data_IF_435396337231
#
_entry.id   IF_435396337231
#
_cell.length_a   1.000
_cell.length_b   1.000
_cell.length_c   1.000
_cell.angle_alpha   90.00
_cell.angle_beta   90.00
_cell.angle_gamma   90.00
#
_symmetry.space_group_name_H-M   'P 1'
#
loop_
_entity.id
_entity.type
_entity.pdbx_description
1 polymer ?
#
# COMPACT_ATOMS: atom_id res chain seq x y z
N UNK A 1 14.00 -26.29 60.67
CA UNK A 1 13.32 -27.35 60.19
C UNK A 1 11.94 -26.99 60.09
N UNK A 2 11.46 -26.61 58.50
CA UNK A 2 9.97 -26.94 58.06
C UNK A 2 10.05 -27.30 56.98
N UNK A 3 9.59 -28.68 56.35
CA UNK A 3 9.78 -28.95 54.85
C UNK A 3 7.94 -28.83 54.65
N UNK A 4 7.74 -28.12 53.84
CA UNK A 4 6.21 -28.03 52.65
C UNK A 4 6.08 -28.76 51.59
N UNK A 5 5.81 -29.89 51.68
CA UNK A 5 5.58 -30.43 50.36
C UNK A 5 4.24 -29.75 49.51
N UNK A 6 4.35 -29.93 48.30
CA UNK A 6 3.77 -29.39 47.54
C UNK A 6 3.64 -30.67 46.51
N UNK A 7 1.90 -30.78 46.22
CA UNK A 7 1.28 -31.79 45.64
C UNK A 7 1.22 -31.25 44.16
N UNK A 8 1.56 -31.83 42.98
CA UNK A 8 1.16 -31.78 41.39
C UNK A 8 -0.69 -31.93 41.44
N UNK A 9 -1.04 -31.30 41.08
CA UNK A 9 -2.94 -31.73 40.37
C UNK A 9 -2.61 -32.39 39.05
N UNK A 10 -3.61 -33.42 38.82
CA UNK A 10 -3.41 -33.40 37.18
C UNK A 10 -5.14 -33.42 36.87
N UNK A 11 -4.77 -33.35 35.90
CA UNK A 11 -5.74 -31.99 34.63
C UNK A 11 -6.84 -33.28 34.27
N UNK A 12 -7.93 -33.04 34.17
CA UNK A 12 -9.17 -33.60 33.41
C UNK A 12 -9.57 -33.34 32.32
N UNK A 13 -9.45 -34.72 31.11
CA UNK A 13 -9.87 -34.43 29.75
C UNK A 13 -11.38 -33.98 29.69
N UNK A 14 -11.49 -32.68 29.31
CA UNK A 14 -12.88 -31.77 28.94
C UNK A 14 -12.83 -32.62 27.66
N UNK A 15 -13.90 -32.56 27.04
CA UNK A 15 -14.45 -32.95 25.26
C UNK A 15 -15.38 -31.66 25.06
N UNK A 16 -14.64 -30.86 24.11
CA UNK A 16 -15.36 -29.61 23.24
C UNK A 16 -16.52 -30.37 22.36
N UNK A 17 -17.67 -30.04 22.46
CA UNK A 17 -18.89 -30.21 21.90
C UNK A 17 -18.64 -28.85 21.34
N UNK A 18 -18.77 -28.91 19.34
CA UNK A 18 -18.77 -27.59 18.98
C UNK A 18 -20.17 -27.00 18.79
N UNK A 19 -20.57 -26.04 19.43
CA UNK A 19 -22.07 -25.80 19.37
C UNK A 19 -22.30 -25.08 17.82
N UNK A 20 -22.84 -25.66 17.61
CA UNK A 20 -23.80 -25.40 15.63
C UNK A 20 -24.14 -23.89 15.87
N UNK A 21 -24.62 -23.20 16.61
CA UNK A 21 -25.10 -21.92 16.35
C UNK A 21 -24.08 -20.71 15.96
N UNK A 22 -22.85 -20.89 16.37
CA UNK A 22 -21.81 -19.83 15.78
C UNK A 22 -21.69 -19.93 14.24
N UNK A 23 -22.01 -21.48 13.89
CA UNK A 23 -21.76 -21.48 12.17
C UNK A 23 -22.96 -20.41 11.21
N UNK A 24 -24.15 -20.84 12.30
CA UNK A 24 -25.18 -19.68 11.68
C UNK A 24 -24.94 -18.96 11.36
N UNK A 25 -24.58 -17.79 12.39
CA UNK A 25 -24.56 -16.44 12.66
C UNK A 25 -23.40 -16.28 11.54
N UNK A 26 -22.24 -16.69 11.18
CA UNK A 26 -20.93 -16.47 10.46
C UNK A 26 -21.75 -16.49 8.85
N UNK A 27 -22.66 -17.67 8.70
CA UNK A 27 -23.07 -17.79 7.00
C UNK A 27 -24.33 -16.39 7.43
N UNK A 28 -24.87 -16.26 7.81
CA UNK A 28 -26.07 -14.99 7.82
C UNK A 28 -25.39 -13.86 7.32
N UNK A 29 -24.29 -13.24 8.22
CA UNK A 29 -23.34 -12.31 8.21
C UNK A 29 -22.48 -12.38 6.75
N UNK A 30 -21.95 -13.36 5.96
CA UNK A 30 -21.53 -13.89 4.78
C UNK A 30 -22.64 -12.87 3.71
N UNK A 31 -23.60 -13.51 3.70
CA UNK A 31 -25.39 -13.65 2.89
C UNK A 31 -25.37 -11.91 2.76
N UNK A 32 -25.41 -11.73 3.92
CA UNK A 32 -25.86 -9.93 4.24
C UNK A 32 -24.81 -9.34 3.60
N UNK A 33 -23.86 -9.30 3.46
CA UNK A 33 -22.87 -9.07 3.15
C UNK A 33 -22.84 -8.65 1.26
N UNK A 34 -22.94 -10.03 0.94
CA UNK A 34 -23.34 -10.31 -0.67
C UNK A 34 -24.44 -9.70 -1.35
N UNK A 35 -25.44 -10.07 -0.37
CA UNK A 35 -26.60 -8.95 -0.84
C UNK A 35 -26.38 -7.64 -0.81
N UNK A 36 -25.98 -6.83 -0.28
CA UNK A 36 -25.59 -4.98 -0.15
C UNK A 36 -24.33 -4.80 -1.46
N UNK A 37 -23.11 -6.08 -1.09
CA UNK A 37 -22.92 -5.75 -2.63
C UNK A 37 -22.99 -6.01 -4.24
N UNK A 38 -24.53 -6.99 -4.23
CA UNK A 38 -25.41 -7.03 -5.05
C UNK A 38 -26.41 -5.94 -5.73
N UNK A 39 -26.62 -5.22 -3.99
CA UNK A 39 -27.94 -4.20 -4.67
C UNK A 39 -26.76 -2.54 -4.93
N UNK A 40 -25.59 -2.80 -4.53
CA UNK A 40 -24.55 -1.83 -4.89
C UNK A 40 -24.20 -1.71 -6.52
N UNK A 41 -24.54 -3.14 -6.44
CA UNK A 41 -23.97 -3.22 -8.79
C UNK A 41 -25.52 -2.97 -9.23
N UNK A 42 -26.58 -3.28 -8.69
CA UNK A 42 -27.76 -2.88 -9.46
C UNK A 42 -27.77 -1.17 -9.51
N UNK A 43 -27.44 -0.56 -8.21
CA UNK A 43 -27.72 0.91 -8.55
C UNK A 43 -26.81 1.28 -9.09
N UNK A 44 -25.50 1.07 -9.73
CA UNK A 44 -24.44 1.74 -10.60
C UNK A 44 -25.33 1.18 -11.91
N UNK A 45 -25.39 0.22 -12.28
CA UNK A 45 -26.32 -0.52 -13.61
C UNK A 45 -27.37 0.27 -13.96
N UNK A 46 -28.25 0.88 -12.96
CA UNK A 46 -29.31 1.79 -13.24
C UNK A 46 -29.10 2.71 -14.21
N UNK A 47 -28.57 4.08 -14.39
CA UNK A 47 -27.89 5.03 -15.17
C UNK A 47 -27.82 4.73 -16.43
N UNK A 48 -26.95 3.60 -16.68
CA UNK A 48 -26.42 2.99 -17.70
C UNK A 48 -27.22 2.57 -18.95
N UNK A 49 -28.37 1.80 -18.03
CA UNK A 49 -29.49 1.85 -18.83
C UNK A 49 -30.49 2.47 -19.46
N UNK A 50 -30.63 3.80 -18.59
CA UNK A 50 -31.43 4.70 -19.05
C UNK A 50 -30.12 5.50 -20.13
N UNK A 51 -29.20 5.45 -20.44
CA UNK A 51 -28.47 6.39 -21.53
C UNK A 51 -28.46 5.61 -22.59
N UNK A 52 -28.63 4.05 -22.52
CA UNK A 52 -28.48 3.42 -23.86
C UNK A 52 -29.69 3.61 -24.46
N UNK A 53 -31.08 3.89 -24.06
CA UNK A 53 -32.20 4.13 -24.04
C UNK A 53 -32.23 5.33 -25.17
N UNK A 54 -31.44 6.27 -24.61
CA UNK A 54 -31.64 7.66 -24.92
C UNK A 54 -30.96 7.87 -26.01
N UNK A 55 -29.35 7.11 -25.85
CA UNK A 55 -28.90 6.90 -27.92
C UNK A 55 -29.63 6.50 -28.75
N UNK A 56 -30.17 4.95 -28.35
CA UNK A 56 -31.14 4.49 -29.70
C UNK A 56 -32.82 5.51 -29.64
N UNK A 57 -33.03 5.81 -29.27
CA UNK A 57 -33.93 6.81 -29.79
C UNK A 57 -33.62 7.95 -30.36
N UNK A 58 -32.43 9.09 -30.12
CA UNK A 58 -32.02 9.79 -30.95
C UNK A 58 -31.43 9.13 -32.17
N UNK A 59 -30.76 7.89 -32.52
CA UNK A 59 -30.84 7.19 -33.41
C UNK A 59 -31.84 7.14 -34.44
N UNK A 60 -32.92 6.62 -34.11
CA UNK A 60 -34.01 6.23 -34.48
C UNK A 60 -34.78 7.60 -35.45
N UNK A 61 -34.83 8.78 -34.41
CA UNK A 61 -35.79 9.76 -34.71
C UNK A 61 -34.64 10.49 -36.18
N UNK A 62 -33.34 10.07 -35.81
CA UNK A 62 -32.36 10.75 -37.10
C UNK A 62 -32.33 10.16 -38.32
N UNK A 63 -32.73 9.12 -38.88
CA UNK A 63 -33.25 7.94 -39.12
C UNK A 63 -34.53 8.17 -40.58
N UNK A 64 -35.59 8.47 -39.21
CA UNK A 64 -36.53 8.52 -39.83
C UNK A 64 -36.96 9.60 -40.56
N UNK A 65 -36.46 10.99 -39.94
CA UNK A 65 -36.72 12.15 -40.57
C UNK A 65 -36.08 12.64 -42.34
N UNK A 66 -34.82 11.68 -42.41
CA UNK A 66 -33.79 11.55 -43.48
C UNK A 66 -35.13 11.00 -44.80
N UNK A 67 -35.91 10.12 -44.22
CA UNK A 67 -36.90 9.16 -45.20
C UNK A 67 -38.25 10.23 -45.90
N UNK A 68 -38.16 11.00 -44.89
CA UNK A 68 -39.55 12.31 -45.45
C UNK A 68 -39.20 12.67 -46.39
N UNK A 69 -38.04 13.45 -46.35
CA UNK A 69 -37.71 14.55 -47.36
C UNK A 69 -37.22 14.17 -48.89
N UNK A 70 -37.36 12.86 -49.01
CA UNK A 70 -37.07 12.35 -50.70
C UNK A 70 -38.21 11.89 -51.56
N UNK A 71 -39.23 12.18 -51.27
CA UNK A 71 -40.38 12.30 -51.92
C UNK A 71 -41.30 13.74 -52.12
N UNK A 72 -40.93 14.10 -53.10
CA UNK A 72 -41.38 15.96 -53.22
C UNK A 72 -40.54 16.97 -54.10
N UNK A 73 -40.99 17.06 -54.86
CA UNK A 73 -40.44 18.21 -56.33
C UNK A 73 -39.62 18.03 -57.36
N UNK A 74 -39.61 18.13 -58.47
CA UNK A 74 -38.81 18.21 -59.41
C UNK A 74 -37.90 19.80 -59.86
N UNK A 75 -37.16 19.49 -60.49
CA UNK A 75 -36.35 20.47 -61.86
C UNK A 75 -36.42 21.78 -61.25
N UNK A 76 -34.78 22.12 -61.35
CA UNK A 76 -34.13 23.29 -61.22
C UNK A 76 -32.72 22.91 -61.92
N UNK A 77 -32.27 23.37 -63.22
CA UNK A 77 -31.35 23.87 -63.65
C UNK A 77 -30.28 24.63 -63.10
N UNK A 78 -28.73 24.29 -63.19
CA UNK A 78 -28.29 25.28 -62.09
C UNK A 78 -26.68 24.82 -62.07
N UNK A 79 -25.33 25.21 -63.25
CA UNK A 79 -24.15 25.07 -63.38
C UNK A 79 -23.74 25.87 -62.50
N UNK A 80 -23.02 25.30 -61.35
CA UNK A 80 -21.81 26.09 -60.89
C UNK A 80 -20.61 25.38 -60.91
N UNK A 81 -19.51 25.91 -61.10
CA UNK A 81 -18.09 25.25 -61.13
C UNK A 81 -17.51 24.62 -60.00
N UNK A 82 -16.30 24.03 -60.25
CA UNK A 82 -15.54 23.26 -59.63
C UNK A 82 -14.87 23.78 -58.37
N UNK A 83 -14.88 23.58 -56.90
CA UNK A 83 -13.52 23.73 -56.04
C UNK A 83 -13.86 22.30 -55.66
N UNK A 84 -13.14 21.72 -56.09
CA UNK A 84 -11.86 19.91 -55.61
C UNK A 84 -11.58 20.15 -54.30
N UNK A 85 -12.18 20.24 -53.21
CA UNK A 85 -11.90 19.81 -51.45
C UNK A 85 -12.47 18.41 -51.40
N UNK A 86 -11.65 17.36 -51.54
CA UNK A 86 -12.24 16.12 -51.41
C UNK A 86 -12.14 15.43 -49.81
N UNK A 87 -13.16 16.30 -49.49
CA UNK A 87 -13.70 16.01 -48.25
C UNK A 87 -13.72 14.13 -48.12
N UNK A 88 -12.79 13.65 -47.24
CA UNK A 88 -12.86 12.03 -47.43
C UNK A 88 -14.04 11.92 -46.48
N UNK A 89 -15.72 11.63 -46.95
CA UNK A 89 -16.72 11.20 -45.97
C UNK A 89 -16.33 9.86 -45.58
N UNK A 90 -16.10 9.70 -44.46
CA UNK A 90 -15.40 8.38 -43.61
C UNK A 90 -16.77 7.73 -43.82
N UNK A 91 -16.51 6.84 -44.48
CA UNK A 91 -17.69 5.29 -44.36
C UNK A 91 -18.25 5.22 -42.77
N UNK A 92 -19.53 4.96 -42.78
CA UNK A 92 -20.54 4.78 -41.41
C UNK A 92 -19.74 3.71 -40.28
N UNK A 93 -19.15 2.92 -41.42
CA UNK A 93 -17.91 1.44 -40.84
C UNK A 93 -16.86 2.34 -40.41
N UNK A 94 -16.35 3.17 -41.04
CA UNK A 94 -14.86 3.87 -40.23
C UNK A 94 -15.39 4.24 -38.83
N UNK A 95 -16.77 5.07 -39.09
CA UNK A 95 -17.20 5.89 -37.69
C UNK A 95 -17.27 4.58 -36.88
N UNK A 96 -18.21 3.77 -37.24
CA UNK A 96 -18.65 2.67 -35.80
C UNK A 96 -16.75 2.11 -35.22
N UNK A 97 -16.40 1.85 -36.07
CA UNK A 97 -14.53 1.38 -35.80
C UNK A 97 -13.77 2.56 -35.17
N UNK A 98 -13.76 3.45 -35.44
CA UNK A 98 -13.40 4.89 -34.51
C UNK A 98 -14.15 5.01 -33.13
N UNK A 99 -15.31 4.59 -33.15
CA UNK A 99 -15.97 4.96 -32.10
C UNK A 99 -15.56 3.68 -30.83
N UNK A 100 -15.61 2.27 -31.56
CA UNK A 100 -15.31 0.98 -30.55
C UNK A 100 -13.72 1.04 -30.43
N UNK A 101 -13.05 1.35 -31.12
CA UNK A 101 -11.59 1.74 -30.57
C UNK A 101 -11.72 2.52 -29.94
N UNK A 102 -12.47 3.61 -29.63
CA UNK A 102 -12.44 4.79 -28.82
C UNK A 102 -13.02 4.03 -27.14
N UNK A 103 -14.01 3.35 -27.77
CA UNK A 103 -14.64 2.70 -26.12
C UNK A 103 -14.05 1.56 -25.83
N UNK A 104 -12.49 0.89 -26.74
CA UNK A 104 -12.05 -0.04 -26.14
C UNK A 104 -10.92 0.18 -25.48
N UNK A 105 -10.02 1.65 -25.52
CA UNK A 105 -9.20 2.53 -25.36
C UNK A 105 -9.48 3.34 -23.65
N UNK A 106 -10.77 3.40 -23.57
CA UNK A 106 -11.31 4.36 -22.64
C UNK A 106 -11.63 3.08 -21.37
N UNK A 107 -12.42 1.41 -21.88
CA UNK A 107 -12.49 0.49 -21.43
C UNK A 107 -10.79 0.08 -20.39
N UNK A 108 -9.86 0.08 -21.88
CA UNK A 108 -8.10 -0.73 -21.65
C UNK A 108 -7.62 0.54 -20.17
N UNK A 109 -8.46 1.61 -20.36
CA UNK A 109 -7.61 3.10 -19.59
C UNK A 109 -8.33 2.48 -18.08
N UNK A 110 -9.26 2.22 -17.72
CA UNK A 110 -9.82 1.41 -16.46
C UNK A 110 -9.44 0.38 -15.96
N UNK A 111 -9.03 0.04 -17.08
CA UNK A 111 -8.31 -1.67 -16.82
C UNK A 111 -6.95 -1.96 -15.88
N UNK A 112 -6.51 -0.68 -16.57
CA UNK A 112 -5.10 -0.71 -15.71
C UNK A 112 -4.86 0.37 -14.84
N UNK A 113 -5.67 1.05 -14.10
CA UNK A 113 -5.99 2.01 -13.17
C UNK A 113 -6.68 0.95 -12.09
N UNK A 114 -6.07 0.15 -11.83
CA UNK A 114 -5.97 -1.00 -10.50
C UNK A 114 -5.36 -0.10 -9.06
N UNK A 115 -6.20 0.53 -8.38
CA UNK A 115 -5.51 1.09 -7.47
C UNK A 115 -5.12 0.06 -6.02
N UNK A 116 -3.59 -0.15 -6.74
CA UNK A 116 -2.91 -1.29 -5.72
C UNK A 116 -3.58 -0.38 -3.82
N UNK A 117 -4.17 -1.09 -3.59
CA UNK A 117 -4.20 -0.27 -1.97
C UNK A 117 -3.77 -1.42 -1.26
N UNK A 118 -2.86 -1.06 0.03
CA UNK A 118 -2.55 -1.41 0.77
C UNK A 118 -3.62 -1.52 2.01
N UNK A 119 -3.75 -3.12 2.61
CA UNK A 119 -5.38 -3.27 3.37
C UNK A 119 -5.01 -1.93 4.53
N UNK A 120 -6.06 -1.80 5.32
CA UNK A 120 -6.09 -1.49 6.73
C UNK A 120 -5.86 -2.14 7.48
N UNK A 121 -6.16 -3.40 7.31
CA UNK A 121 -5.70 -4.47 8.54
C UNK A 121 -4.56 -4.39 8.43
N UNK A 122 -3.60 -4.85 9.73
CA UNK A 122 -2.78 -5.22 9.83
C UNK A 122 -2.63 -6.81 9.53
N UNK A 123 -1.16 -7.26 8.80
CA UNK A 123 -1.28 -9.02 8.83
C UNK A 123 -1.58 -9.71 10.00
N UNK A 124 -1.91 -11.02 10.24
CA UNK A 124 -2.28 -12.15 10.95
C UNK A 124 -0.49 -12.13 11.68
N UNK A 125 -0.56 -12.30 12.91
CA UNK A 125 0.86 -12.24 13.56
C UNK A 125 2.29 -13.22 13.17
N UNK A 126 1.60 -14.76 12.72
CA UNK A 126 2.04 -15.68 12.20
C UNK A 126 2.89 -14.73 10.89
N UNK A 127 2.75 -14.10 10.24
CA UNK A 127 3.27 -13.25 8.60
C UNK A 127 4.03 -12.28 9.54
N UNK A 128 5.21 -12.73 10.22
CA UNK A 128 5.73 -11.23 10.37
C UNK A 128 6.29 -10.87 9.31
N UNK A 129 6.80 -11.46 8.40
CA UNK A 129 7.62 -10.96 7.39
C UNK A 129 6.71 -9.77 6.59
N UNK A 130 5.45 -10.25 6.08
CA UNK A 130 4.49 -9.41 5.91
C UNK A 130 4.29 -8.08 6.71
N UNK A 131 4.00 -8.52 8.11
CA UNK A 131 4.15 -7.33 9.39
C UNK A 131 5.23 -7.07 9.49
N UNK A 132 6.18 -6.84 9.04
CA UNK A 132 7.57 -6.15 9.28
C UNK A 132 7.48 -5.20 7.73
N UNK A 133 7.25 -5.64 6.53
CA UNK A 133 6.57 -4.55 5.50
C UNK A 133 5.41 -3.68 5.39
N UNK A 134 4.51 -4.52 6.28
CA UNK A 134 3.47 -3.68 6.49
C UNK A 134 3.46 -2.47 7.65
N UNK A 135 3.92 -2.28 8.63
CA UNK A 135 4.60 -1.70 9.26
C UNK A 135 5.18 -0.33 8.59
N UNK A 136 6.46 -0.74 8.26
CA UNK A 136 7.26 0.16 6.96
C UNK A 136 6.57 0.80 6.30
N UNK A 137 5.99 0.50 5.82
CA UNK A 137 5.00 1.28 4.43
C UNK A 137 3.86 1.75 5.15
N UNK A 138 3.10 1.58 6.41
CA UNK A 138 1.95 2.47 6.73
C UNK A 138 2.49 3.35 7.79
N UNK A 139 3.86 3.26 8.03
CA UNK A 139 4.47 4.63 8.68
C UNK A 139 5.11 5.32 8.33
N UNK A 140 5.26 6.73 8.61
CA UNK A 140 5.14 8.27 8.20
C UNK A 140 7.12 8.69 8.77
N UNK A 141 7.50 8.18 9.95
CA UNK A 141 8.54 8.24 10.69
C UNK A 141 8.92 7.31 11.40
N UNK A 142 10.37 6.81 11.92
CA UNK A 142 11.33 6.23 12.51
C UNK A 142 11.85 7.21 13.67
N UNK A 143 11.94 6.38 15.07
CA UNK A 143 13.28 6.52 15.48
C UNK A 143 14.18 5.55 15.31
N UNK A 144 15.14 6.58 15.40
CA UNK A 144 16.63 5.95 14.92
C UNK A 144 17.31 5.76 15.84
N UNK A 145 18.32 5.14 16.01
CA UNK A 145 19.39 5.01 16.97
C UNK A 145 20.96 5.34 16.48
N UNK A 146 21.27 6.00 16.95
CA UNK A 146 23.36 6.21 16.62
C UNK A 146 24.26 6.12 17.53
N UNK A 147 25.81 6.23 17.48
CA UNK A 147 26.40 6.40 18.40
C UNK A 147 26.77 7.59 18.36
N UNK A 148 26.29 8.61 20.03
CA UNK A 148 26.86 9.70 19.62
C UNK A 148 28.27 10.45 19.85
N UNK A 149 28.35 11.67 18.78
CA UNK A 149 29.78 11.98 18.67
C UNK A 149 29.86 13.13 19.65
N UNK A 150 28.82 13.63 20.28
CA UNK A 150 28.73 14.84 21.07
C UNK A 150 29.26 14.90 22.53
N UNK A 151 30.44 15.76 23.07
CA UNK A 151 31.29 15.53 23.64
C UNK A 151 31.05 14.84 24.99
N UNK A 152 29.69 15.36 25.67
CA UNK A 152 29.24 15.23 26.72
C UNK A 152 28.43 13.64 26.88
N UNK A 153 28.55 12.89 26.04
CA UNK A 153 27.55 11.87 25.77
C UNK A 153 28.52 11.02 24.46
N UNK A 154 30.05 11.16 24.41
CA UNK A 154 30.49 10.17 23.04
C UNK A 154 30.65 8.78 23.52
N UNK A 155 29.92 8.01 22.30
CA UNK A 155 29.66 7.07 22.60
C UNK A 155 28.29 5.77 23.16
N UNK A 156 27.52 7.13 23.51
CA UNK A 156 26.59 6.83 23.94
C UNK A 156 25.56 6.20 22.75
N UNK A 157 24.55 5.81 23.25
CA UNK A 157 23.47 5.77 21.99
C UNK A 157 22.42 6.85 22.05
N UNK A 158 22.61 7.36 20.77
CA UNK A 158 21.40 8.43 20.88
C UNK A 158 19.97 8.06 20.17
N UNK A 159 19.15 8.75 20.01
CA UNK A 159 17.95 8.00 19.71
C UNK A 159 17.49 9.55 19.22
N UNK A 160 16.70 9.52 17.94
CA UNK A 160 16.46 10.90 17.36
C UNK A 160 14.96 10.04 16.25
N UNK A 161 14.05 10.95 15.60
CA UNK A 161 13.17 10.97 15.00
C UNK A 161 13.67 11.57 13.52
N UNK A 162 13.55 10.59 12.86
CA UNK A 162 13.50 10.65 11.04
C UNK A 162 11.95 10.13 10.31
N UNK A 163 11.76 10.99 9.66
CA UNK A 163 10.92 10.68 8.43
C UNK A 163 11.32 9.92 7.35
N UNK A 164 10.31 8.88 7.15
CA UNK A 164 10.58 7.55 6.45
C UNK A 164 9.74 7.60 5.13
N UNK A 165 10.22 6.41 4.19
CA UNK A 165 8.83 6.44 3.30
C UNK A 165 10.07 4.95 2.18
N UNK A 166 9.20 3.90 1.80
CA UNK A 166 9.53 2.93 1.41
C UNK A 166 9.50 2.71 0.21
N UNK A 167 8.43 3.53 -0.64
CA UNK A 167 7.96 3.55 -2.00
C UNK A 167 6.57 4.47 -1.97
N UNK A 168 5.99 4.19 -2.99
CA UNK A 168 4.93 5.20 -2.99
C UNK A 168 3.77 4.45 -2.64
N UNK A 169 2.32 4.86 -2.12
CA UNK A 169 1.17 4.33 -2.08
C UNK A 169 1.02 2.94 -2.97
N UNK A 170 1.47 2.68 -4.18
CA UNK A 170 1.17 2.07 -5.30
C UNK A 170 2.22 0.80 -5.54
N UNK A 171 3.60 1.41 -4.86
CA UNK A 171 4.64 0.54 -5.28
C UNK A 171 5.76 0.68 -3.57
N UNK A 172 5.60 -0.57 -3.01
CA UNK A 172 6.71 -0.27 -1.76
C UNK A 172 8.01 -0.88 -2.02
N UNK A 173 8.65 -1.05 -1.89
CA UNK A 173 9.97 -1.76 -1.88
C UNK A 173 10.50 -2.44 -0.93
N UNK A 174 10.11 -2.08 0.41
CA UNK A 174 10.28 -2.21 1.79
C UNK A 174 11.66 -1.53 2.70
N UNK A 175 12.46 -0.91 1.30
CA UNK A 175 13.54 -0.50 1.82
C UNK A 175 13.35 1.04 2.12
N UNK A 176 13.89 1.15 3.77
CA UNK A 176 13.61 2.63 4.64
C UNK A 176 14.23 3.43 3.75
N UNK A 177 14.02 4.78 2.87
CA UNK A 177 14.57 5.75 2.59
C UNK A 177 14.10 6.80 3.63
N UNK A 178 15.08 7.68 3.52
CA UNK A 178 15.67 8.64 4.59
C UNK A 178 15.86 9.89 3.90
N UNK A 179 15.40 11.47 4.35
CA UNK A 179 16.01 12.05 3.97
C UNK A 179 16.83 13.25 4.79
N UNK A 180 18.33 12.92 5.07
CA UNK A 180 19.48 13.18 5.63
C UNK A 180 19.97 14.24 5.79
N UNK A 181 20.74 15.20 6.74
CA UNK A 181 21.72 16.33 6.50
C UNK A 181 22.80 16.28 7.86
N UNK A 182 23.81 16.46 7.11
CA UNK A 182 25.09 16.22 8.20
C UNK A 182 24.69 17.49 9.48
N UNK A 183 24.28 18.35 9.10
CA UNK A 183 23.93 19.05 10.35
C UNK A 183 23.46 18.82 11.44
N UNK A 184 22.43 18.14 11.03
CA UNK A 184 21.24 16.96 12.68
C UNK A 184 22.76 16.06 13.09
N UNK A 185 22.09 16.15 14.52
CA UNK A 185 23.23 15.56 15.27
C UNK A 185 23.00 13.93 15.10
N UNK A 186 22.13 13.10 14.33
CA UNK A 186 22.58 11.78 14.30
C UNK A 186 23.03 11.62 12.41
N UNK A 187 23.18 13.19 11.94
CA UNK A 187 23.90 13.10 10.67
C UNK A 187 25.27 13.34 10.99
N UNK A 188 25.21 13.90 12.32
CA UNK A 188 27.08 13.89 12.58
C UNK A 188 27.47 13.19 13.34
N UNK A 189 26.97 11.96 13.77
CA UNK A 189 26.81 10.53 14.40
C UNK A 189 27.40 9.62 13.44
N UNK A 190 26.29 9.89 12.15
CA UNK A 190 26.37 8.89 11.39
C UNK A 190 27.78 8.87 10.29
N UNK A 191 28.65 9.95 10.52
CA UNK A 191 29.89 10.39 9.57
C UNK A 191 30.49 9.83 10.44
N UNK A 192 30.92 9.10 11.33
CA UNK A 192 31.87 8.68 12.27
C UNK A 192 31.64 7.40 12.05
N UNK A 193 30.25 6.94 12.62
CA UNK A 193 29.73 5.18 12.60
C UNK A 193 28.35 5.38 11.95
N UNK A 194 28.16 4.85 11.00
CA UNK A 194 27.20 4.34 10.31
C UNK A 194 25.92 3.57 10.66
N UNK A 195 26.73 2.73 11.63
CA UNK A 195 25.70 1.34 12.25
C UNK A 195 24.52 2.17 13.07
N UNK A 196 23.25 2.06 12.31
CA UNK A 196 21.65 2.25 13.13
C UNK A 196 20.73 1.38 13.15
N UNK A 197 20.06 1.48 14.36
CA UNK A 197 18.90 0.85 14.86
C UNK A 197 17.60 1.54 14.20
N UNK A 198 16.80 1.27 13.82
CA UNK A 198 15.50 2.18 13.44
C UNK A 198 14.14 1.25 14.07
N UNK A 199 13.37 1.99 14.71
CA UNK A 199 12.25 1.04 14.75
C UNK A 199 10.77 2.02 14.34
N UNK A 200 9.47 1.68 14.12
CA UNK A 200 8.99 1.67 13.30
C UNK A 200 7.29 0.90 14.14
N UNK A 201 6.36 1.54 14.62
CA UNK A 201 5.59 0.70 15.11
C UNK A 201 4.07 1.24 14.44
N UNK A 202 3.10 0.43 14.98
CA UNK A 202 1.96 1.22 14.47
C UNK A 202 0.90 2.00 15.27
N UNK A 203 1.86 2.41 16.46
CA UNK A 203 1.24 3.15 17.05
C UNK A 203 1.36 4.58 16.62
N UNK A 204 1.89 4.66 15.48
CA UNK A 204 2.20 5.77 14.57
C UNK A 204 0.75 6.23 13.73
N UNK A 205 -0.10 4.64 13.70
CA UNK A 205 -1.34 4.75 13.07
C UNK A 205 -2.42 4.74 14.36
N UNK A 206 -4.02 4.92 13.59
CA UNK A 206 -5.06 4.73 14.37
C UNK A 206 -5.60 3.31 15.38
N UNK A 207 -3.96 2.32 14.81
CA UNK A 207 -4.42 0.73 14.89
C UNK A 207 -4.43 0.91 16.28
N UNK A 208 -3.45 1.46 17.05
CA UNK A 208 -3.45 0.59 18.99
C UNK A 208 -4.17 1.33 19.28
N UNK A 209 -4.81 2.49 18.72
CA UNK A 209 -5.26 3.00 19.87
C UNK A 209 -7.42 2.87 19.39
N UNK A 210 -7.07 2.41 18.35
CA UNK A 210 -8.32 1.68 17.83
C UNK A 210 -9.01 0.45 18.83
N UNK A 211 -8.05 -0.19 18.94
CA UNK A 211 -7.90 -1.68 19.93
C UNK A 211 -7.86 -1.33 21.27
N UNK A 212 -7.49 -0.07 21.53
CA UNK A 212 -7.24 -0.10 23.05
C UNK A 212 -5.77 -0.72 23.21
N UNK A 213 -5.04 -0.62 22.77
CA UNK A 213 -3.39 -1.07 22.92
C UNK A 213 -2.43 0.08 23.63
N UNK A 214 -1.96 -0.01 24.50
CA UNK A 214 -0.76 0.71 25.07
C UNK A 214 0.15 0.74 23.81
N UNK A 215 0.54 1.60 23.42
CA UNK A 215 1.90 1.99 22.28
C UNK A 215 2.89 0.25 23.01
N UNK A 216 3.38 -0.23 23.82
CA UNK A 216 4.01 -0.72 24.85
C UNK A 216 3.61 -2.40 24.47
N UNK A 217 1.81 -2.64 24.36
CA UNK A 217 1.70 -3.92 24.40
C UNK A 217 2.16 -4.65 22.92
N UNK A 218 2.49 -5.56 23.24
CA UNK A 218 3.05 -6.85 21.83
C UNK A 218 2.40 -6.76 20.88
N UNK A 219 0.89 -6.56 21.25
CA UNK A 219 0.03 -6.71 19.94
C UNK A 219 -0.87 -5.36 19.42
N UNK A 220 0.79 -4.02 19.80
CA UNK A 220 0.23 -2.64 18.90
C UNK A 220 1.86 -3.21 18.37
N UNK A 221 1.71 -4.03 17.06
CA UNK A 221 3.04 -4.30 16.07
C UNK A 221 4.22 -3.29 16.13
N UNK A 222 5.42 -3.51 15.99
CA UNK A 222 6.26 -2.85 15.99
C UNK A 222 7.42 -3.66 15.34
N UNK A 223 8.48 -3.32 14.43
CA UNK A 223 9.42 -3.59 13.77
C UNK A 223 10.59 -2.61 14.30
N UNK A 224 12.39 -3.56 14.26
CA UNK A 224 13.09 -3.12 15.19
C UNK A 224 14.16 -3.61 13.90
N UNK A 225 14.40 -2.64 12.95
CA UNK A 225 15.89 -3.23 11.87
C UNK A 225 16.73 -2.37 12.27
N UNK A 226 17.97 -3.12 12.31
CA UNK A 226 19.58 -2.83 12.50
C UNK A 226 20.38 -3.17 11.14
N UNK A 227 21.34 -1.83 10.92
CA UNK A 227 22.06 -2.17 9.50
C UNK A 227 22.97 -0.70 9.76
N UNK A 228 22.88 -0.43 8.33
CA UNK A 228 24.24 0.49 7.57
C UNK A 228 23.22 1.41 7.17
N UNK A 229 23.33 2.77 7.56
CA UNK A 229 22.69 4.33 6.75
C UNK A 229 23.73 4.49 6.17
N UNK A 230 23.53 4.21 4.24
CA UNK A 230 23.98 5.00 3.33
C UNK A 230 23.87 6.05 2.53
N UNK A 231 24.31 6.44 2.25
CA UNK A 231 23.91 7.74 1.67
C UNK A 231 23.75 7.16 -0.47
N UNK A 232 22.87 7.13 -0.89
CA UNK A 232 22.25 7.34 -2.24
C UNK A 232 22.89 8.13 -2.98
N UNK A 233 23.65 7.73 -4.49
CA UNK A 233 24.20 8.33 -5.16
C UNK A 233 23.08 9.16 -6.38
N UNK A 234 23.57 10.28 -6.67
CA UNK A 234 22.43 11.02 -7.66
C UNK A 234 22.15 10.45 -8.82
N UNK A 235 23.07 9.58 -9.64
CA UNK A 235 23.59 8.98 -10.60
C UNK A 235 22.30 8.18 -11.03
N UNK A 236 22.19 7.13 -9.98
CA UNK A 236 21.13 6.21 -9.70
C UNK A 236 19.69 6.57 -10.40
N UNK A 237 19.00 5.02 -10.14
CA UNK A 237 17.86 5.03 -10.61
C UNK A 237 17.34 4.69 -9.50
N UNK A 238 17.21 4.39 -8.85
CA UNK A 238 17.06 4.03 -7.39
C UNK A 238 17.12 5.32 -6.54
N UNK A 239 18.27 6.38 -6.60
CA UNK A 239 17.33 7.81 -6.24
C UNK A 239 16.41 8.87 -6.67
N UNK A 240 16.08 8.52 -7.85
CA UNK A 240 14.97 8.94 -8.78
C UNK A 240 13.99 8.67 -7.67
N UNK A 241 13.79 7.22 -7.50
CA UNK A 241 12.96 6.62 -6.76
C UNK A 241 12.59 6.68 -5.40
N UNK A 242 13.65 6.88 -4.71
CA UNK A 242 14.00 7.39 -2.83
C UNK A 242 13.09 8.89 -2.82
N UNK A 243 13.89 9.35 -4.33
CA UNK A 243 13.38 10.84 -3.74
C UNK A 243 12.01 10.99 -3.82
N UNK A 244 11.01 10.49 -5.12
CA UNK A 244 10.22 10.40 -5.63
C UNK A 244 9.18 10.28 -4.03
N UNK A 245 9.41 8.72 -3.53
CA UNK A 245 8.48 7.98 -2.73
C UNK A 245 8.74 9.05 -1.51
N UNK A 246 9.67 9.91 -0.47
CA UNK A 246 10.01 10.59 -0.09
C UNK A 246 8.93 12.19 -0.22
N UNK A 247 9.09 12.11 -0.78
CA UNK A 247 8.42 13.19 -1.87
C UNK A 247 6.83 13.02 -1.71
N UNK A 248 6.53 12.05 -2.31
CA UNK A 248 5.02 11.71 -1.99
C UNK A 248 4.56 11.43 -0.30
N UNK A 249 5.25 10.93 0.20
CA UNK A 249 4.65 11.12 1.64
C UNK A 249 5.07 12.12 2.71
N UNK A 250 6.25 12.76 1.82
CA UNK A 250 6.29 14.10 2.56
C UNK A 250 6.26 15.28 1.92
N UNK A 251 5.32 15.77 1.81
CA UNK A 251 5.15 16.64 0.19
C UNK A 251 6.23 18.22 0.66
N UNK A 252 6.13 17.92 2.12
CA UNK A 252 7.12 19.74 2.73
C UNK A 252 8.20 19.50 2.13
N UNK A 253 8.95 18.14 2.59
CA UNK A 253 10.26 18.17 1.92
C UNK A 253 10.96 18.90 0.50
N UNK A 254 9.98 19.05 -0.35
CA UNK A 254 10.52 19.60 -1.53
C UNK A 254 10.64 21.18 -0.78
N UNK A 255 10.44 21.80 -0.38
CA UNK A 255 10.52 23.36 -0.09
C UNK A 255 11.58 23.30 1.48
N UNK A 256 12.18 22.23 1.30
CA UNK A 256 12.98 22.25 2.51
C UNK A 256 14.45 23.64 2.22
N UNK A 257 15.19 23.76 2.67
CA UNK A 257 15.85 24.66 2.99
C UNK A 257 17.43 24.11 2.30
N UNK A 258 17.43 24.66 0.80
CA UNK A 258 18.70 23.72 0.05
C UNK A 258 20.37 23.61 0.48
N UNK A 259 20.23 24.63 1.72
CA UNK A 259 21.49 25.36 2.13
C UNK A 259 21.79 24.34 2.88
N UNK A 260 20.70 23.52 4.05
CA UNK A 260 20.59 22.47 4.43
C UNK A 260 21.84 21.03 3.56
N UNK A 261 21.80 21.12 2.78
CA UNK A 261 22.38 20.19 1.96
C UNK A 261 21.74 18.51 1.95
N UNK A 262 20.70 18.41 1.95
CA UNK A 262 19.81 16.91 2.08
C UNK A 262 20.34 16.41 1.47
N UNK A 263 20.65 15.02 1.77
CA UNK A 263 20.61 13.86 0.66
C UNK A 263 20.00 12.59 0.80
N UNK A 264 19.63 12.02 0.15
CA UNK A 264 18.75 10.61 0.14
C UNK A 264 19.99 9.72 0.77
N UNK A 265 19.23 9.23 1.57
CA UNK A 265 20.04 7.72 2.47
C UNK A 265 18.81 6.29 2.18
N UNK A 266 19.42 5.33 2.67
CA UNK A 266 18.56 4.66 2.94
C UNK A 266 19.93 3.21 3.88
N UNK A 267 19.01 2.83 4.57
CA UNK A 267 19.41 1.49 5.90
C UNK A 267 19.60 0.16 4.70
N UNK A 268 20.67 -0.16 4.73
CA UNK A 268 20.95 -1.25 4.33
C UNK A 268 20.66 -2.31 5.77
N UNK A 269 20.00 -3.18 5.41
CA UNK A 269 19.43 -3.95 6.82
C UNK A 269 20.15 -5.23 6.70
N UNK A 270 20.37 -5.36 8.19
CA UNK A 270 21.47 -6.62 8.52
C UNK A 270 20.64 -7.83 9.45
N UNK A 271 19.51 -6.73 10.25
CA UNK A 271 18.97 -7.40 11.35
C UNK A 271 17.58 -7.09 11.33
N UNK A 272 16.53 -7.79 11.04
CA UNK A 272 15.04 -7.32 11.50
C UNK A 272 14.11 -8.27 12.28
N UNK A 273 14.02 -7.98 13.52
CA UNK A 273 12.82 -8.29 14.53
C UNK A 273 11.38 -7.40 14.20
N UNK A 274 10.94 -8.20 14.73
CA UNK A 274 9.38 -8.21 14.84
C UNK A 274 8.65 -8.41 16.33
N UNK A 275 8.32 -7.17 16.90
CA UNK A 275 6.83 -7.87 17.88
C UNK A 275 6.02 -7.72 17.33
N UNK A 276 4.61 -8.41 17.20
CA UNK A 276 3.48 -8.04 17.13
C UNK A 276 2.33 -9.25 17.71
N UNK A 277 3.17 -10.18 18.37
CA UNK A 277 2.02 -10.43 19.65
C UNK A 277 2.71 -11.33 20.90
N UNK A 278 2.30 -11.59 21.61
CA UNK A 278 2.86 -12.19 22.70
C UNK A 278 3.60 -13.80 22.22
N UNK A 279 4.66 -13.80 23.00
CA UNK A 279 5.89 -14.76 22.53
C UNK A 279 7.43 -14.09 22.49
N UNK A 280 7.98 -13.27 22.55
CA UNK A 280 8.75 -12.45 22.15
C UNK A 280 9.22 -11.81 20.61
N UNK A 281 10.27 -11.45 20.27
CA UNK A 281 10.81 -11.34 18.71
C UNK A 281 11.01 -12.23 17.91
N UNK A 282 10.33 -12.20 16.64
CA UNK A 282 10.51 -12.99 15.61
C UNK A 282 11.56 -12.14 14.79
N UNK A 283 12.38 -13.06 14.33
CA UNK A 283 13.50 -12.70 13.52
C UNK A 283 12.84 -13.42 11.78
N UNK A 284 13.44 -11.67 11.39
CA UNK A 284 13.00 -12.01 9.86
C UNK A 284 13.67 -12.34 9.21
N UNK A 285 14.16 -13.03 8.14
CA UNK A 285 15.57 -12.85 7.34
C UNK A 285 15.36 -12.20 5.94
N UNK A 286 16.04 -11.34 5.75
CA UNK A 286 16.19 -10.06 4.74
C UNK A 286 15.51 -10.79 3.45
N UNK A 287 15.79 -12.45 3.31
CA UNK A 287 14.92 -12.88 2.38
C UNK A 287 13.67 -12.98 2.00
N UNK A 288 13.18 -13.17 3.20
CA UNK A 288 11.73 -13.39 3.80
C UNK A 288 10.99 -12.00 3.58
N UNK A 289 11.50 -10.63 3.89
CA UNK A 289 10.89 -9.47 4.23
C UNK A 289 11.25 -8.60 2.33
N UNK A 290 12.32 -9.12 1.45
CA UNK A 290 12.40 -8.58 0.66
C UNK A 290 11.17 -9.25 -0.29
N UNK A 291 11.28 -10.66 -0.07
CA UNK A 291 9.76 -11.64 -0.91
C UNK A 291 8.23 -11.38 -0.27
N UNK A 292 8.08 -10.68 0.91
CA UNK A 292 6.59 -10.10 1.28
C UNK A 292 6.52 -9.02 0.37
N UNK A 293 5.12 -9.25 -0.45
CA UNK A 293 4.24 -8.34 -0.75
C UNK A 293 3.25 -7.81 -0.15
N UNK A 294 3.11 -6.56 -0.31
CA UNK A 294 1.97 -5.68 0.59
C UNK A 294 0.87 -5.00 -0.55
N UNK A 295 1.88 -5.51 -1.77
CA UNK A 295 0.80 -4.48 -2.77
C UNK A 295 -0.33 -5.69 -3.70
N UNK A 296 -0.03 -6.99 -3.33
CA UNK A 296 -1.07 -8.15 -4.24
C UNK A 296 -1.35 -8.75 -2.78
N UNK A 297 -1.77 -7.98 -1.74
CA UNK A 297 -2.59 -8.46 -0.55
C UNK A 297 -4.25 -9.07 -0.68
N UNK A 298 -4.36 -10.16 -1.14
CA UNK A 298 -5.26 -10.73 -1.27
C UNK A 298 -5.52 -12.21 -0.60
N UNK A 299 -5.20 -12.18 0.72
CA UNK A 299 -5.05 -13.44 1.20
C UNK A 299 -4.41 -14.77 0.61
N UNK A 300 -3.16 -14.21 0.00
CA UNK A 300 -2.11 -15.55 -0.53
C UNK A 300 -1.48 -16.17 1.27
N UNK A 301 -1.55 -17.19 1.91
CA UNK A 301 -1.33 -18.02 2.36
C UNK A 301 0.62 -18.39 2.23
N UNK A 302 1.47 -17.34 2.41
CA UNK A 302 2.71 -17.56 2.47
C UNK A 302 3.40 -17.69 2.60
N UNK A 303 3.62 -19.55 2.92
CA UNK A 303 4.36 -19.96 4.28
C UNK A 303 5.88 -19.71 4.28
N UNK A 304 6.03 -18.69 5.01
CA UNK A 304 7.19 -18.43 5.41
C UNK A 304 7.90 -19.90 5.84
N UNK A 305 8.69 -20.17 5.27
CA UNK A 305 9.54 -21.14 5.81
C UNK A 305 10.56 -21.46 6.89
N UNK A 306 11.53 -20.09 7.02
CA UNK A 306 12.41 -19.57 7.88
C UNK A 306 12.11 -18.63 8.65
N UNK A 307 10.81 -18.06 9.24
CA UNK A 307 10.84 -17.52 10.57
C UNK A 307 11.16 -18.28 11.75
N UNK A 308 12.09 -17.43 12.97
CA UNK A 308 12.58 -18.07 13.84
C UNK A 308 12.13 -17.01 15.15
N UNK A 309 11.64 -17.64 16.34
CA UNK A 309 11.20 -16.46 17.44
C UNK A 309 12.38 -16.83 18.23
N UNK A 310 13.09 -15.93 18.73
CA UNK A 310 13.99 -15.44 19.71
C UNK A 310 13.28 -15.69 20.77
N UNK A 311 12.75 -16.95 21.28
CA UNK A 311 12.95 -16.61 22.92
C UNK A 311 14.07 -15.79 23.77
N UNK A 312 13.66 -14.95 24.23
CA UNK A 312 14.66 -14.61 25.64
C UNK A 312 14.47 -15.17 26.31
N UNK A 313 15.27 -16.57 26.34
CA UNK A 313 15.59 -16.91 27.71
C UNK A 313 16.99 -16.73 27.49
N UNK A 314 17.32 -16.14 28.88
CA UNK A 314 18.40 -15.09 29.19
C UNK A 314 19.07 -14.35 29.22
N UNK A 315 18.56 -13.20 29.65
CA UNK A 315 19.19 -12.04 30.34
C UNK A 315 18.62 -12.44 32.09
#
# INVERSE_FOLDING_TARGET
>A
MLKARRTSPKRKKGRFEVDATRTHVLKLSKSKKKLGQLNDVKRFLGPLHEQINLVERWAFDHLTTRRRRRRGSSNFTGVISSRSGTFHVLSCRQYVLLFVLALLLLIAGEIWAREVVVPRVPPEPFQAALMARYIIHNTGWVSIATISTQEAIKGYPFVSLKSLSDGTSQNSTGVPYLYMTEMDVSGKDIQSNNNVSIMATLAETDYCESKNFDPQDPRCAKVLISGKLIKIEKSTPEYNFGMQALFDKHPSMKDWPKDHKFYLAKVELEQIEVLDFFGGLKHVTNKDYFSANITELINLDMQFKDVSIIEIENF
#
